data_IF_010146251220
#
_entry.id   IF_010146251220
#
_cell.length_a   1.000
_cell.length_b   1.000
_cell.length_c   1.000
_cell.angle_alpha   90.00
_cell.angle_beta   90.00
_cell.angle_gamma   90.00
#
_symmetry.space_group_name_H-M   'P 1'
#
loop_
_entity.id
_entity.type
_entity.pdbx_description
1 polymer ?
#
# COMPACT_ATOMS: atom_id res chain seq x y z
N UNK A 1 43.08 -26.63 19.93
CA UNK A 1 42.31 -26.36 20.80
C UNK A 1 42.74 -26.31 22.28
N UNK A 2 43.73 -27.30 22.83
CA UNK A 2 44.63 -27.08 24.05
C UNK A 2 45.08 -25.42 24.69
N UNK A 3 45.26 -25.05 24.18
CA UNK A 3 45.87 -23.97 24.73
C UNK A 3 45.07 -22.80 25.11
N UNK A 4 43.92 -22.72 25.10
CA UNK A 4 42.74 -21.72 25.30
C UNK A 4 42.46 -22.56 26.85
N UNK A 5 43.31 -23.36 27.17
CA UNK A 5 42.77 -23.88 29.06
C UNK A 5 43.86 -24.11 29.86
N UNK A 6 45.10 -23.72 29.31
CA UNK A 6 46.65 -23.83 30.19
C UNK A 6 45.88 -22.75 31.63
N UNK A 7 46.91 -22.94 32.58
CA UNK A 7 46.86 -22.21 34.03
C UNK A 7 47.49 -21.30 33.58
N UNK A 8 48.74 -21.66 33.01
CA UNK A 8 49.66 -20.89 33.46
C UNK A 8 49.67 -19.57 31.75
N UNK A 9 49.17 -20.05 30.90
CA UNK A 9 48.53 -18.95 30.04
C UNK A 9 47.40 -17.98 30.54
N UNK A 10 46.72 -18.11 31.36
CA UNK A 10 45.98 -16.79 31.94
C UNK A 10 46.36 -16.46 32.86
N UNK A 11 47.34 -17.20 33.67
CA UNK A 11 47.98 -16.42 34.52
C UNK A 11 49.27 -15.30 34.03
N UNK A 12 49.36 -15.55 32.87
CA UNK A 12 50.30 -14.61 32.29
C UNK A 12 49.75 -13.67 31.62
N UNK A 13 48.82 -13.57 31.08
CA UNK A 13 47.38 -12.90 30.33
C UNK A 13 46.95 -11.84 31.65
N UNK A 14 46.51 -12.44 32.68
CA UNK A 14 46.45 -11.72 33.99
C UNK A 14 47.48 -10.73 34.42
N UNK A 15 48.71 -11.34 34.56
CA UNK A 15 50.02 -10.32 34.70
C UNK A 15 50.31 -9.05 34.12
N UNK A 16 50.01 -9.33 32.07
CA UNK A 16 50.03 -8.28 31.77
C UNK A 16 49.39 -7.11 31.69
N UNK A 17 47.53 -7.76 31.92
CA UNK A 17 46.95 -6.74 32.05
C UNK A 17 46.57 -5.92 34.08
N UNK A 18 47.54 -6.51 34.44
CA UNK A 18 47.65 -5.74 35.91
C UNK A 18 48.74 -4.75 35.86
N UNK A 19 49.82 -5.36 34.50
CA UNK A 19 50.88 -3.95 34.50
C UNK A 19 50.33 -3.07 33.63
N UNK A 20 49.48 -3.05 32.82
CA UNK A 20 48.91 -1.74 31.86
C UNK A 20 47.62 -1.75 32.16
N UNK A 21 47.42 -1.27 33.04
CA UNK A 21 45.56 -0.98 33.26
C UNK A 21 45.00 -0.12 32.39
N UNK A 22 46.04 0.76 32.24
CA UNK A 22 45.22 2.10 31.31
C UNK A 22 45.26 1.76 30.00
N UNK A 23 46.09 1.02 29.38
CA UNK A 23 46.34 0.49 28.00
C UNK A 23 45.11 -0.58 27.78
N UNK A 24 44.97 -1.29 28.94
CA UNK A 24 43.95 -2.61 28.85
C UNK A 24 42.34 -2.09 28.86
N UNK A 25 42.22 -1.02 30.06
CA UNK A 25 40.60 -0.40 29.86
C UNK A 25 40.51 0.37 29.20
N UNK A 26 41.09 0.92 28.10
CA UNK A 26 41.14 1.85 26.65
C UNK A 26 40.72 0.82 25.74
N UNK A 27 41.47 -0.48 25.76
CA UNK A 27 41.26 -1.51 24.31
C UNK A 27 40.03 -2.14 24.96
N UNK A 28 39.04 -2.10 25.92
CA UNK A 28 38.49 -3.06 26.23
C UNK A 28 37.46 -1.87 25.88
N UNK A 29 37.10 -0.90 26.44
CA UNK A 29 36.23 0.35 26.33
C UNK A 29 36.11 0.79 24.85
N UNK A 30 37.10 0.42 23.85
CA UNK A 30 36.92 0.67 22.08
C UNK A 30 36.43 -0.31 21.78
N UNK A 31 36.78 -1.79 22.02
CA UNK A 31 36.04 -2.85 21.81
C UNK A 31 34.58 -3.18 21.85
N UNK A 32 34.33 -2.87 23.36
CA UNK A 32 33.16 -2.71 23.92
C UNK A 32 32.07 -1.81 23.42
N UNK A 33 32.35 0.04 23.02
CA UNK A 33 31.82 0.76 22.21
C UNK A 33 31.75 0.33 20.78
N UNK A 34 32.33 -0.79 19.69
CA UNK A 34 32.62 -1.07 18.55
C UNK A 34 31.37 -1.99 18.94
N UNK A 35 31.39 -2.67 19.47
CA UNK A 35 30.72 -4.00 19.56
C UNK A 35 28.79 -3.21 19.75
N UNK A 36 29.12 -2.15 20.87
CA UNK A 36 27.91 -2.06 21.09
C UNK A 36 26.99 -0.74 19.82
N UNK A 37 28.49 -0.19 18.97
CA UNK A 37 27.18 0.26 18.08
C UNK A 37 27.25 -0.50 16.94
N UNK A 38 28.15 -1.84 16.44
CA UNK A 38 27.41 -2.75 15.47
C UNK A 38 26.19 -2.82 15.30
N UNK A 39 25.72 -3.92 16.75
CA UNK A 39 24.70 -4.33 17.74
C UNK A 39 23.57 -3.62 17.94
N UNK A 40 23.76 -1.77 17.50
CA UNK A 40 22.80 -1.25 17.44
C UNK A 40 22.09 -0.67 16.13
N UNK A 41 23.64 -0.51 15.39
CA UNK A 41 23.28 -0.47 13.94
C UNK A 41 22.28 -1.26 13.00
N UNK A 42 23.07 -2.77 13.79
CA UNK A 42 22.07 -3.62 12.84
C UNK A 42 20.62 -3.74 13.73
N UNK A 43 19.97 -3.45 15.06
CA UNK A 43 19.01 -3.19 15.68
C UNK A 43 18.14 -2.47 14.63
N UNK A 44 18.82 -1.16 14.74
CA UNK A 44 17.55 0.15 13.53
C UNK A 44 17.54 -0.76 12.56
N UNK A 45 19.00 -0.61 11.80
CA UNK A 45 18.32 -1.55 10.48
C UNK A 45 17.35 -2.30 10.69
N UNK A 46 17.10 -3.50 11.65
CA UNK A 46 16.43 -4.43 11.38
C UNK A 46 14.93 -3.58 11.51
N UNK A 47 15.00 -3.05 12.75
CA UNK A 47 13.79 -2.03 12.90
C UNK A 47 13.03 -1.43 12.18
N UNK A 48 14.13 -0.74 10.95
CA UNK A 48 13.40 0.11 10.19
C UNK A 48 12.82 -0.78 9.07
N UNK A 49 13.58 -2.30 8.41
CA UNK A 49 13.14 -3.48 7.98
C UNK A 49 11.79 -3.82 8.36
N UNK A 50 11.56 -4.26 9.46
CA UNK A 50 10.08 -4.71 10.37
C UNK A 50 9.20 -3.50 9.69
N UNK A 51 9.50 -2.31 9.91
CA UNK A 51 8.38 -1.07 10.44
C UNK A 51 8.09 -1.34 8.51
N UNK A 52 9.17 -1.68 7.90
CA UNK A 52 8.61 -1.42 6.17
C UNK A 52 7.78 -2.08 5.93
N UNK A 53 7.96 -3.62 6.30
CA UNK A 53 6.85 -4.61 6.00
C UNK A 53 5.73 -4.97 6.93
N UNK A 54 5.84 -3.98 7.82
CA UNK A 54 4.59 -3.81 8.45
C UNK A 54 3.82 -2.85 7.72
N UNK A 55 4.07 -1.84 7.38
CA UNK A 55 3.48 -1.01 6.35
C UNK A 55 3.06 -1.39 5.25
N UNK A 56 4.21 -1.89 4.24
CA UNK A 56 3.55 -2.32 2.83
C UNK A 56 3.14 -3.95 2.33
N UNK A 57 3.58 -4.83 3.74
CA UNK A 57 3.44 -6.02 3.38
C UNK A 57 2.41 -6.90 2.97
N UNK A 58 1.01 -6.14 2.76
CA UNK A 58 -0.41 -6.18 2.92
C UNK A 58 -0.01 -6.13 1.34
N UNK A 59 0.32 -4.67 0.68
CA UNK A 59 0.21 -5.06 -0.81
C UNK A 59 1.18 -6.03 -1.42
N UNK A 60 1.00 -6.17 -3.15
CA UNK A 60 1.98 -6.81 -3.85
C UNK A 60 3.02 -5.87 -4.27
N UNK A 61 4.41 -6.11 -3.75
CA UNK A 61 5.33 -5.95 -3.90
C UNK A 61 6.02 -4.92 -5.05
N UNK A 62 5.88 -5.76 -6.36
CA UNK A 62 5.89 -5.65 -7.49
C UNK A 62 5.10 -4.76 -7.99
N UNK A 63 4.00 -3.51 -7.73
CA UNK A 63 3.08 -2.89 -8.26
C UNK A 63 3.21 -1.10 -7.80
N UNK A 64 2.49 -0.38 -9.00
CA UNK A 64 2.57 0.85 -8.96
C UNK A 64 1.58 1.42 -8.57
N UNK A 65 0.76 2.71 -8.08
CA UNK A 65 -0.23 3.43 -7.84
C UNK A 65 -0.05 4.65 -9.43
N UNK A 66 -0.76 4.68 -10.30
CA UNK A 66 -0.92 5.49 -11.25
C UNK A 66 -2.41 6.27 -10.75
N UNK A 67 -2.08 7.47 -11.12
CA UNK A 67 -3.73 8.82 -11.28
C UNK A 67 -2.81 9.97 -11.94
N UNK A 68 -4.05 9.87 -12.91
CA UNK A 68 -4.01 11.76 -13.29
C UNK A 68 -3.68 12.64 -12.96
N UNK A 69 -2.84 13.81 -13.56
CA UNK A 69 -2.68 15.24 -12.96
C UNK A 69 -2.76 16.06 -14.26
N UNK A 70 -2.55 17.24 -13.91
CA UNK A 70 -2.41 18.17 -14.82
C UNK A 70 -1.43 17.93 -15.95
N UNK A 71 -1.52 18.51 -17.61
CA UNK A 71 -0.25 18.32 -18.48
C UNK A 71 0.50 19.70 -17.91
N UNK A 72 1.75 19.92 -18.11
CA UNK A 72 2.91 20.86 -18.29
C UNK A 72 3.12 20.97 -19.09
N UNK A 73 3.24 20.40 -20.67
CA UNK A 73 3.04 20.99 -22.17
C UNK A 73 2.04 20.94 -22.82
N UNK A 74 1.84 21.78 -24.26
CA UNK A 74 1.03 21.80 -25.16
C UNK A 74 1.45 20.82 -25.72
N UNK A 75 0.04 20.01 -26.61
CA UNK A 75 0.52 19.44 -27.15
C UNK A 75 -0.63 18.96 -28.26
N UNK A 76 -0.34 18.59 -29.59
CA UNK A 76 -1.71 18.08 -31.00
C UNK A 76 -2.66 19.44 -30.23
N UNK A 77 -2.69 20.67 -30.30
CA UNK A 77 -3.46 21.33 -30.28
C UNK A 77 -4.28 21.26 -28.76
N UNK A 78 -3.78 20.87 -28.01
CA UNK A 78 -4.30 20.84 -26.25
C UNK A 78 -3.42 21.40 -25.37
N UNK A 79 -4.11 22.79 -25.01
CA UNK A 79 -3.23 23.53 -24.17
C UNK A 79 -2.73 22.81 -22.51
N UNK A 80 -1.40 23.34 -22.29
CA UNK A 80 -0.79 22.75 -20.79
C UNK A 80 -2.24 23.11 -19.99
N UNK A 81 -1.96 22.68 -18.55
CA UNK A 81 -3.33 22.45 -17.22
C UNK A 81 -4.17 21.71 -17.36
N UNK A 82 -4.59 20.51 -18.47
CA UNK A 82 -5.77 19.77 -18.56
C UNK A 82 -5.66 18.89 -17.81
N UNK A 83 -6.38 18.97 -17.05
CA UNK A 83 -6.95 17.39 -16.02
C UNK A 83 -6.99 16.53 -16.84
N UNK A 84 -6.43 15.24 -16.78
CA UNK A 84 -6.39 13.81 -16.94
C UNK A 84 -7.36 13.16 -16.61
N UNK A 85 -8.12 12.93 -16.85
CA UNK A 85 -8.77 11.99 -16.25
C UNK A 85 -8.70 10.35 -17.35
N UNK A 86 -8.42 9.68 -16.18
CA UNK A 86 -8.29 8.12 -16.47
C UNK A 86 -10.18 7.56 -16.55
N UNK A 87 -10.01 6.40 -17.25
CA UNK A 87 -11.15 5.77 -17.83
C UNK A 87 -11.31 4.43 -17.91
N UNK A 88 -12.33 3.43 -17.50
CA UNK A 88 -12.01 2.24 -17.89
C UNK A 88 -11.51 1.29 -19.39
N UNK A 89 -11.59 2.36 -20.17
CA UNK A 89 -11.37 1.86 -21.53
C UNK A 89 -9.39 1.81 -21.52
N UNK A 90 -9.06 3.23 -20.54
CA UNK A 90 -7.53 3.14 -20.42
C UNK A 90 -6.75 1.91 -19.90
N UNK A 91 -8.04 0.88 -18.87
CA UNK A 91 -7.80 -0.30 -18.06
C UNK A 91 -7.47 -1.08 -19.17
N UNK A 92 -8.51 -0.96 -20.28
CA UNK A 92 -8.75 -2.33 -21.18
C UNK A 92 -7.55 -2.51 -22.23
N UNK A 93 -6.79 -1.03 -22.76
CA UNK A 93 -5.78 -1.08 -23.80
C UNK A 93 -4.49 -1.23 -22.68
N UNK A 94 -4.61 -1.07 -21.28
CA UNK A 94 -3.15 -1.41 -20.80
C UNK A 94 -3.25 -2.93 -20.70
N UNK A 95 -4.13 -3.53 -20.37
CA UNK A 95 -4.32 -4.90 -20.26
C UNK A 95 -3.66 -5.67 -21.88
N UNK A 96 -4.22 -5.06 -22.45
CA UNK A 96 -4.02 -5.98 -23.99
C UNK A 96 -2.99 -5.50 -24.93
N UNK A 97 -2.58 -4.07 -24.21
CA UNK A 97 -0.99 -3.82 -25.36
C UNK A 97 0.45 -3.94 -24.30
N UNK A 98 0.48 -3.60 -22.95
CA UNK A 98 1.39 -3.89 -22.45
C UNK A 98 1.99 -5.48 -21.76
N UNK A 99 2.75 -5.72 -22.14
CA UNK A 99 3.32 -7.16 -21.87
C UNK A 99 3.99 -7.13 -20.28
N UNK A 100 4.10 -8.23 -19.23
CA UNK A 100 4.30 -8.05 -18.16
C UNK A 100 2.90 -7.84 -16.84
N UNK A 101 2.34 -7.07 -17.20
CA UNK A 101 0.97 -6.76 -16.68
C UNK A 101 0.30 -7.99 -15.87
N UNK A 102 0.10 -7.93 -14.59
CA UNK A 102 -0.41 -9.43 -14.41
C UNK A 102 -1.77 -9.04 -13.66
N UNK A 103 -1.73 -7.40 -12.89
CA UNK A 103 -3.02 -6.82 -12.31
C UNK A 103 -3.41 -5.72 -12.92
N UNK A 104 -4.37 -5.03 -13.32
CA UNK A 104 -5.16 -3.43 -13.34
C UNK A 104 -6.43 -3.30 -12.48
N UNK A 105 -6.41 -2.29 -11.41
CA UNK A 105 -7.42 -2.55 -10.46
C UNK A 105 -7.68 -0.79 -10.48
N UNK A 106 -8.17 -0.04 -11.11
CA UNK A 106 -9.18 1.05 -10.92
C UNK A 106 -9.71 1.36 -9.63
N UNK A 107 -9.66 2.71 -9.17
CA UNK A 107 -10.11 2.87 -7.69
C UNK A 107 -10.86 4.27 -7.52
N UNK A 108 -12.28 4.39 -7.20
CA UNK A 108 -12.34 5.74 -6.45
C UNK A 108 -12.61 6.35 -5.18
N UNK A 109 -12.14 7.24 -5.12
CA UNK A 109 -12.86 7.42 -3.38
C UNK A 109 -13.25 8.66 -3.22
N UNK A 110 -14.53 8.87 -1.95
CA UNK A 110 -15.10 10.23 -1.50
C UNK A 110 -15.21 9.61 -0.15
N UNK A 111 -15.65 11.37 0.14
CA UNK A 111 -15.58 11.37 1.88
C UNK A 111 -17.36 10.91 1.38
N UNK A 112 -17.43 10.47 2.89
CA UNK A 112 -19.15 10.00 3.36
C UNK A 112 -19.36 9.83 4.76
N UNK A 113 -20.58 10.28 5.34
CA UNK A 113 -21.16 10.06 6.30
C UNK A 113 -21.60 8.74 6.17
N UNK A 114 -21.65 8.32 7.41
CA UNK A 114 -22.34 6.82 7.36
C UNK A 114 -22.73 6.76 8.76
N UNK A 115 -23.63 6.39 9.14
CA UNK A 115 -24.40 5.99 10.27
C UNK A 115 -25.25 4.64 10.53
N UNK A 116 -25.08 4.32 11.50
CA UNK A 116 -25.68 2.84 12.16
C UNK A 116 -26.79 3.14 13.47
N UNK A 117 -27.84 3.30 12.94
CA UNK A 117 -28.74 3.88 14.02
C UNK A 117 -28.49 5.31 14.68
N UNK A 118 -27.99 5.49 16.03
CA UNK A 118 -27.59 6.85 16.41
C UNK A 118 -26.36 7.42 16.26
N UNK A 119 -25.44 6.21 15.95
CA UNK A 119 -24.06 6.88 15.97
C UNK A 119 -23.90 6.68 14.37
N UNK A 120 -22.94 7.73 13.82
CA UNK A 120 -22.63 8.84 13.08
C UNK A 120 -21.54 9.36 13.06
N UNK A 121 -20.57 8.71 11.64
CA UNK A 121 -18.86 9.28 11.37
C UNK A 121 -18.98 9.70 9.88
N UNK A 122 -17.62 10.40 9.84
CA UNK A 122 -16.90 10.40 8.59
C UNK A 122 -16.26 9.81 7.92
N UNK A 123 -16.16 9.29 6.86
CA UNK A 123 -15.30 7.82 6.44
C UNK A 123 -15.09 8.17 5.19
N UNK A 124 -14.11 7.31 4.96
CA UNK A 124 -14.05 7.21 3.01
C UNK A 124 -14.41 6.34 2.67
N UNK A 125 -14.95 6.41 1.81
CA UNK A 125 -15.54 5.10 0.53
C UNK A 125 -15.23 4.81 -0.71
N UNK A 126 -14.24 3.65 -0.89
CA UNK A 126 -13.45 3.66 -1.91
C UNK A 126 -14.62 2.31 -2.29
N UNK A 127 -15.12 2.92 -4.01
CA UNK A 127 -15.16 1.93 -5.34
C UNK A 127 -14.15 1.36 -5.68
N UNK A 128 -14.08 -0.02 -5.21
CA UNK A 128 -13.33 -1.06 -5.17
C UNK A 128 -13.66 -2.71 -6.34
N UNK A 129 -13.07 -3.08 -6.96
CA UNK A 129 -13.34 -4.27 -7.63
C UNK A 129 -12.84 -5.73 -6.58
N UNK A 130 -13.28 -6.61 -7.25
CA UNK A 130 -12.97 -7.89 -5.64
C UNK A 130 -11.50 -8.05 -6.02
N UNK A 131 -10.86 -7.97 -7.21
CA UNK A 131 -9.32 -8.18 -7.80
C UNK A 131 -8.46 -7.18 -6.88
N UNK A 132 -9.04 -6.13 -5.60
CA UNK A 132 -8.35 -5.27 -5.02
C UNK A 132 -7.82 -6.61 -3.82
N UNK A 133 -8.13 -7.46 -3.49
CA UNK A 133 -8.18 -8.30 -2.84
C UNK A 133 -6.73 -8.70 -2.58
N UNK A 134 -6.75 -9.35 -4.03
CA UNK A 134 -5.65 -9.61 -4.28
C UNK A 134 -4.01 -8.75 -4.51
N UNK A 135 -4.36 -7.69 -4.48
CA UNK A 135 -3.11 -6.60 -5.01
C UNK A 135 -2.68 -6.41 -3.97
N UNK A 136 -3.81 -5.92 -2.98
CA UNK A 136 -3.62 -5.58 -1.32
C UNK A 136 -4.21 -6.69 -0.09
N UNK A 137 -4.31 -7.25 0.09
CA UNK A 137 -4.60 -9.03 0.72
C UNK A 137 -5.53 -7.54 1.80
N UNK A 138 -6.56 -7.70 2.00
CA UNK A 138 -7.27 -7.93 3.29
C UNK A 138 -7.74 -8.84 4.16
N UNK A 139 -7.16 -8.40 5.47
CA UNK A 139 -7.10 -8.91 6.97
C UNK A 139 -9.10 -9.41 7.03
N UNK A 140 -9.78 -10.33 6.48
CA UNK A 140 -10.84 -10.29 6.84
C UNK A 140 -10.84 -10.58 8.77
N UNK A 141 -11.79 -9.88 9.63
CA UNK A 141 -12.30 -10.67 10.59
C UNK A 141 -13.39 -11.53 10.69
N UNK A 142 -14.53 -10.60 9.98
CA UNK A 142 -15.38 -11.62 9.39
C UNK A 142 -16.41 -11.60 8.28
N UNK A 143 -16.60 -12.38 8.00
CA UNK A 143 -17.87 -12.32 6.75
C UNK A 143 -16.69 -12.65 5.56
N UNK A 144 -16.80 -11.78 4.78
CA UNK A 144 -16.06 -11.95 3.52
C UNK A 144 -15.69 -10.58 2.91
N UNK A 145 -14.99 -10.30 1.67
CA UNK A 145 -15.13 -9.18 0.81
C UNK A 145 -15.74 -8.87 -0.57
N UNK A 146 -15.71 -8.20 -1.04
CA UNK A 146 -16.05 -7.88 -2.48
C UNK A 146 -16.19 -9.13 -3.30
N UNK A 147 -17.23 -9.57 -4.04
CA UNK A 147 -17.30 -10.71 -5.21
C UNK A 147 -17.77 -10.06 -6.46
N UNK A 148 -17.47 -10.85 -7.49
CA UNK A 148 -17.74 -10.44 -8.70
C UNK A 148 -19.04 -10.38 -8.99
N UNK A 149 -20.11 -11.04 -8.60
CA UNK A 149 -21.56 -10.93 -8.31
C UNK A 149 -22.18 -9.72 -7.57
N UNK A 150 -20.80 -9.01 -6.74
CA UNK A 150 -21.97 -7.60 -6.30
C UNK A 150 -21.50 -6.71 -7.50
N UNK A 151 -20.41 -6.81 -8.06
CA UNK A 151 -19.80 -6.31 -8.98
C UNK A 151 -21.16 -5.67 -10.36
N UNK A 152 -21.35 -7.28 -10.63
CA UNK A 152 -22.50 -7.51 -12.10
C UNK A 152 -24.07 -7.04 -11.47
N UNK A 153 -24.51 -6.63 -10.66
CA UNK A 153 -25.48 -6.71 -10.04
C UNK A 153 -25.50 -5.45 -8.98
N UNK A 154 -24.81 -4.61 -9.07
CA UNK A 154 -24.90 -3.40 -8.54
C UNK A 154 -24.93 -3.59 -7.51
N UNK A 155 -24.55 -4.34 -6.36
CA UNK A 155 -25.04 -4.90 -4.71
C UNK A 155 -24.93 -3.43 -3.98
N UNK A 156 -25.89 -3.34 -3.09
CA UNK A 156 -25.39 -2.39 -2.10
C UNK A 156 -25.36 -2.83 -0.95
N UNK A 157 -23.92 -3.17 -1.16
CA UNK A 157 -23.05 -4.06 -0.08
C UNK A 157 -22.17 -3.29 -0.02
N UNK A 158 -21.47 -3.55 1.27
CA UNK A 158 -20.13 -2.71 1.68
C UNK A 158 -19.09 -3.86 2.95
N UNK A 159 -17.85 -3.68 2.87
CA UNK A 159 -17.25 -3.80 3.77
C UNK A 159 -16.29 -2.84 4.15
N UNK A 160 -16.39 -3.23 5.75
CA UNK A 160 -15.87 -2.17 6.72
C UNK A 160 -14.71 -2.44 7.61
N UNK A 161 -13.72 -1.31 7.52
CA UNK A 161 -12.59 -1.14 8.47
C UNK A 161 -12.77 -1.77 10.15
N UNK A 162 -12.13 -2.00 10.78
CA UNK A 162 -12.07 -2.29 12.37
C UNK A 162 -12.28 -0.95 12.69
N UNK A 163 -12.12 -0.10 12.71
CA UNK A 163 -12.07 1.19 13.10
C UNK A 163 -13.45 1.94 12.90
N UNK A 164 -14.36 2.00 11.60
CA UNK A 164 -15.78 1.31 11.52
C UNK A 164 -16.50 0.75 12.23
N UNK A 165 -16.05 -0.25 12.38
CA UNK A 165 -16.29 -1.58 13.63
C UNK A 165 -16.59 -0.72 15.02
N UNK A 166 -15.62 -0.32 15.66
CA UNK A 166 -15.33 0.38 16.65
C UNK A 166 -16.02 1.64 16.81
N UNK A 167 -16.14 2.34 15.87
CA UNK A 167 -17.16 3.61 16.20
C UNK A 167 -18.74 3.37 16.26
N UNK A 168 -19.17 2.56 15.26
CA UNK A 168 -20.65 3.06 14.46
C UNK A 168 -21.19 1.41 15.09
N UNK A 169 -20.48 0.54 16.49
CA UNK A 169 -21.06 -0.81 16.48
C UNK A 169 -20.96 -0.83 17.65
N UNK A 170 -21.66 -1.43 18.56
CA UNK A 170 -21.48 -1.35 20.27
C UNK A 170 -20.47 -3.09 20.09
N UNK A 171 -19.93 -3.04 21.69
CA UNK A 171 -18.64 -4.40 21.68
C UNK A 171 -19.56 -5.96 21.45
N UNK A 172 -18.54 -6.76 20.48
CA UNK A 172 -19.25 -7.94 20.50
C UNK A 172 -20.70 -7.47 19.43
N UNK A 173 -21.21 -6.45 18.98
CA UNK A 173 -22.26 -6.57 18.01
C UNK A 173 -22.29 -6.97 17.02
N UNK A 174 -23.17 -7.81 16.31
CA UNK A 174 -22.91 -8.46 15.08
C UNK A 174 -23.07 -7.71 14.18
N UNK A 175 -21.81 -7.21 13.12
CA UNK A 175 -21.52 -5.87 12.21
C UNK A 175 -22.41 -6.74 10.48
N UNK A 176 -21.62 -8.08 10.14
CA UNK A 176 -21.94 -8.45 8.85
C UNK A 176 -23.67 -9.29 9.12
N UNK A 177 -24.33 -8.58 7.71
CA UNK A 177 -25.30 -8.91 7.64
C UNK A 177 -26.79 -7.37 7.94
N UNK A 178 -26.23 -6.69 8.92
CA UNK A 178 -26.86 -5.62 9.07
C UNK A 178 -26.76 -4.42 8.30
N UNK A 179 -27.17 -3.18 8.50
CA UNK A 179 -27.55 -2.20 7.30
C UNK A 179 -26.58 -1.18 7.52
N UNK A 180 -25.73 -0.08 7.07
CA UNK A 180 -25.17 1.20 7.56
C UNK A 180 -25.96 2.02 6.19
N UNK A 181 -26.24 3.52 6.38
CA UNK A 181 -26.29 4.46 5.81
C UNK A 181 -25.15 4.75 5.14
N UNK A 182 -24.57 5.01 4.27
CA UNK A 182 -23.58 5.67 3.84
C UNK A 182 -24.14 7.02 2.69
N UNK A 183 -24.08 8.15 3.01
CA UNK A 183 -24.88 9.32 2.12
C UNK A 183 -25.94 9.24 2.01
N UNK A 184 -26.86 8.35 2.58
CA UNK A 184 -28.63 8.18 2.80
C UNK A 184 -28.81 7.10 2.05
N UNK A 185 -27.81 6.48 1.48
CA UNK A 185 -28.02 5.01 0.55
C UNK A 185 -27.83 3.55 1.88
N UNK A 186 -28.55 2.97 1.90
CA UNK A 186 -28.34 2.13 2.81
C UNK A 186 -27.84 0.27 1.88
N UNK A 187 -26.40 0.03 2.90
CA UNK A 187 -25.54 -0.79 2.16
C UNK A 187 -25.48 -2.07 3.56
N UNK A 188 -25.87 -3.12 3.08
CA UNK A 188 -25.70 -4.31 3.35
C UNK A 188 -24.20 -4.83 3.99
N UNK A 189 -23.71 -4.58 5.04
CA UNK A 189 -22.20 -5.29 6.03
C UNK A 189 -22.00 -6.63 4.99
N UNK A 190 -21.14 -6.98 4.67
CA UNK A 190 -21.13 -8.34 3.98
C UNK A 190 -19.37 -8.94 4.61
N UNK A 191 -18.39 -7.87 5.04
CA UNK A 191 -17.08 -8.12 6.15
C UNK A 191 -17.08 -7.34 6.65
N UNK A 192 -16.18 -7.86 7.65
CA UNK A 192 -15.38 -6.48 8.55
C UNK A 192 -13.79 -7.07 8.44
N UNK A 193 -12.79 -6.08 8.39
CA UNK A 193 -11.33 -6.14 7.92
C UNK A 193 -10.53 -5.73 8.87
N UNK A 194 -9.44 -6.31 9.41
CA UNK A 194 -8.58 -5.36 10.25
C UNK A 194 -7.33 -4.42 9.45
N UNK A 195 -7.69 -3.10 9.36
CA UNK A 195 -6.77 -1.84 8.73
C UNK A 195 -5.26 -2.41 9.12
N UNK A 196 -4.69 -2.23 7.94
CA UNK A 196 -3.35 -2.38 7.72
C UNK A 196 -3.00 -0.71 8.29
N UNK A 197 -1.42 -0.49 8.96
CA UNK A 197 -0.94 0.85 8.72
C UNK A 197 -1.08 1.74 7.95
N UNK A 198 -1.21 1.41 6.84
CA UNK A 198 -0.92 2.67 5.37
C UNK A 198 -2.02 2.67 5.05
N UNK A 199 -3.44 2.10 4.87
CA UNK A 199 -4.86 2.10 4.26
C UNK A 199 -5.67 2.99 5.67
N UNK A 200 -5.03 3.35 6.73
CA UNK A 200 -5.77 3.97 7.37
C UNK A 200 -7.44 3.34 8.17
N UNK A 201 -7.90 3.64 8.72
CA UNK A 201 -8.89 2.73 9.75
C UNK A 201 -9.72 3.22 9.06
N UNK A 202 -10.35 4.01 8.68
CA UNK A 202 -11.41 5.26 8.89
C UNK A 202 -12.21 4.37 7.42
N UNK A 203 -11.76 3.43 6.23
CA UNK A 203 -11.89 2.96 5.00
C UNK A 203 -13.55 1.97 4.94
N UNK A 204 -14.27 2.35 4.42
CA UNK A 204 -15.41 1.59 3.64
C UNK A 204 -15.33 1.41 2.32
N UNK A 205 -15.54 0.08 2.23
CA UNK A 205 -15.47 -0.40 0.45
C UNK A 205 -16.48 -0.69 0.10
N UNK A 206 -17.12 -0.33 -1.39
CA UNK A 206 -18.16 -0.49 -1.76
C UNK A 206 -18.32 -1.05 -3.50
N UNK A 207 -19.15 -1.83 -4.23
CA UNK A 207 -18.54 -2.41 -5.44
C UNK A 207 -18.56 -1.21 -6.63
N UNK A 208 -17.08 -1.02 -6.93
CA UNK A 208 -16.69 -0.15 -8.08
C UNK A 208 -17.98 0.31 -9.22
N UNK A 209 -18.84 -0.45 -9.76
CA UNK A 209 -20.23 -0.03 -10.29
C UNK A 209 -21.01 0.31 -9.61
N UNK A 210 -21.32 -0.26 -8.16
CA UNK A 210 -22.20 0.72 -7.36
C UNK A 210 -21.80 2.19 -7.25
N UNK A 211 -20.61 2.53 -6.99
CA UNK A 211 -20.12 3.54 -6.65
C UNK A 211 -20.38 4.36 -8.01
N UNK A 212 -19.91 3.88 -9.11
CA UNK A 212 -19.85 4.61 -10.02
C UNK A 212 -21.54 5.21 -10.31
N UNK A 213 -22.43 4.53 -9.95
CA UNK A 213 -23.73 5.04 -10.40
C UNK A 213 -23.96 6.03 -9.29
N UNK A 214 -23.59 5.56 -8.02
CA UNK A 214 -24.15 6.23 -6.97
C UNK A 214 -23.59 7.52 -6.94
N UNK A 215 -22.58 7.89 -7.22
CA UNK A 215 -22.31 9.23 -7.51
C UNK A 215 -21.75 9.89 -8.64
N UNK A 216 -22.52 8.98 -9.42
CA UNK A 216 -22.58 9.79 -10.97
C UNK A 216 -21.14 10.06 -11.83
N UNK A 217 -19.95 9.08 -11.52
CA UNK A 217 -18.76 9.19 -12.19
C UNK A 217 -18.79 8.57 -13.82
N UNK A 218 -19.91 7.75 -14.41
CA UNK A 218 -19.92 7.56 -15.44
C UNK A 218 -18.57 6.28 -15.95
N UNK A 219 -17.35 6.38 -16.63
CA UNK A 219 -16.60 5.71 -16.47
C UNK A 219 -15.13 5.73 -16.24
N UNK A 220 -15.21 6.81 -15.57
CA UNK A 220 -14.15 7.53 -14.99
C UNK A 220 -13.60 7.07 -13.42
N UNK A 221 -12.43 7.03 -13.16
CA UNK A 221 -11.61 6.92 -11.95
C UNK A 221 -10.78 7.61 -11.66
N UNK A 222 -9.75 7.94 -10.35
CA UNK A 222 -9.10 9.09 -9.99
C UNK A 222 -7.98 7.93 -9.90
N UNK A 223 -7.96 6.90 -10.03
CA UNK A 223 -6.53 6.10 -9.46
C UNK A 223 -6.31 4.73 -10.12
N UNK A 224 -5.04 4.10 -10.64
CA UNK A 224 -5.47 2.25 -10.35
C UNK A 224 -4.47 1.94 -9.92
N UNK A 225 -3.52 0.74 -9.41
CA UNK A 225 -3.03 -0.13 -8.74
C UNK A 225 -2.91 -0.78 -10.11
N UNK A 226 -1.35 -0.99 -10.64
CA UNK A 226 -0.63 -1.88 -11.98
C UNK A 226 0.51 -2.84 -11.16
N UNK A 227 -0.29 -3.62 -11.38
CA UNK A 227 0.59 -5.04 -10.44
C UNK A 227 0.98 -6.04 -11.94
N UNK A 228 2.96 -5.98 -12.25
CA UNK A 228 3.55 -6.19 -13.08
C UNK A 228 3.64 -8.08 -12.41
N UNK A 229 4.19 -8.69 -13.37
CA UNK A 229 4.71 -10.26 -13.69
C UNK A 229 5.68 -10.32 -12.69
N UNK A 230 6.09 -11.21 -11.62
CA UNK A 230 7.16 -11.09 -11.53
C UNK A 230 8.40 -11.08 -12.09
N UNK A 231 8.57 -11.49 -13.79
CA UNK A 231 9.57 -11.82 -14.22
C UNK A 231 10.04 -10.22 -15.19
N UNK A 232 9.20 -9.00 -14.66
CA UNK A 232 9.13 -7.97 -15.57
C UNK A 232 9.53 -6.81 -14.16
N UNK A 233 10.72 -6.22 -14.18
CA UNK A 233 10.59 -5.15 -13.84
C UNK A 233 9.52 -4.35 -13.51
N UNK A 234 8.69 -3.26 -12.80
CA UNK A 234 7.65 -2.81 -12.28
C UNK A 234 8.18 -0.98 -12.63
N UNK A 235 9.75 -0.76 -12.85
CA UNK A 235 9.80 0.22 -13.27
C UNK A 235 9.62 0.39 -14.72
N UNK A 236 10.24 -0.70 -15.23
CA UNK A 236 9.93 -0.22 -17.04
C UNK A 236 7.91 -0.93 -17.21
N UNK A 237 7.80 -1.70 -16.63
CA UNK A 237 6.01 -1.74 -16.60
C UNK A 237 5.23 -0.52 -16.10
N UNK A 238 6.03 0.33 -15.41
CA UNK A 238 5.35 1.98 -14.69
C UNK A 238 5.58 2.53 -16.21
N UNK A 239 6.76 2.72 -16.88
CA UNK A 239 7.37 3.45 -18.06
C UNK A 239 6.22 3.25 -19.35
N UNK A 240 5.97 2.05 -19.39
CA UNK A 240 5.40 1.70 -20.65
C UNK A 240 3.68 1.77 -20.36
N UNK A 241 3.08 1.88 -19.36
CA UNK A 241 2.09 2.23 -18.59
C UNK A 241 1.86 4.07 -19.64
N UNK A 242 2.81 4.52 -18.40
CA UNK A 242 2.72 5.87 -18.68
C UNK A 242 2.98 6.65 -20.17
N UNK A 243 3.73 5.88 -21.08
CA UNK A 243 4.06 5.95 -21.93
C UNK A 243 2.22 6.07 -22.94
N UNK A 244 2.04 4.68 -22.72
CA UNK A 244 0.87 4.13 -23.79
C UNK A 244 -0.39 5.38 -23.27
N UNK A 245 -0.54 5.79 -22.01
CA UNK A 245 -1.49 6.69 -21.32
C UNK A 245 -1.08 8.32 -21.46
N UNK A 246 -0.20 8.21 -22.32
CA UNK A 246 0.24 9.79 -22.58
C UNK A 246 0.09 9.64 -24.26
N UNK A 247 -0.03 8.59 -25.06
CA UNK A 247 -0.46 8.71 -26.62
C UNK A 247 -1.53 8.33 -26.33
N UNK A 248 -2.70 7.63 -25.65
CA UNK A 248 -4.15 7.59 -25.35
C UNK A 248 -4.65 8.80 -25.68
N UNK A 249 -4.60 9.94 -24.49
CA UNK A 249 -4.81 11.25 -23.98
C UNK A 249 -4.03 11.90 -25.02
N UNK A 250 -3.42 12.01 -25.93
CA UNK A 250 -2.52 13.18 -26.39
C UNK A 250 -1.58 14.09 -25.79
N UNK A 251 -0.98 13.69 -25.22
CA UNK A 251 0.10 14.13 -24.06
C UNK A 251 1.75 13.96 -24.59
N UNK A 252 2.19 14.98 -24.77
CA UNK A 252 3.36 16.07 -24.83
C UNK A 252 4.21 14.27 -24.24
N UNK A 253 4.73 13.37 -24.87
CA UNK A 253 5.71 12.36 -24.64
C UNK A 253 6.64 12.25 -23.61
N UNK A 254 7.51 13.52 -23.42
CA UNK A 254 8.12 14.18 -22.24
C UNK A 254 7.56 15.07 -20.97
N UNK A 255 6.05 15.10 -21.16
CA UNK A 255 5.37 15.72 -19.78
C UNK A 255 5.80 14.81 -18.88
N UNK A 256 6.80 14.65 -17.83
CA UNK A 256 6.22 13.45 -16.55
C UNK A 256 5.62 13.94 -15.60
N UNK A 257 4.64 15.23 -16.02
CA UNK A 257 3.66 15.83 -14.43
C UNK A 257 2.26 15.32 -14.73
N UNK A 258 1.59 15.09 -16.38
CA UNK A 258 0.83 14.41 -16.32
C UNK A 258 0.07 13.71 -15.56
N UNK A 259 0.62 12.35 -15.46
CA UNK A 259 0.83 11.74 -14.32
C UNK A 259 1.44 10.97 -13.66
N UNK A 260 0.87 10.99 -12.01
CA UNK A 260 1.30 10.87 -10.73
C UNK A 260 1.72 9.28 -10.36
N UNK A 261 3.10 8.78 -9.92
CA UNK A 261 3.04 7.40 -9.93
C UNK A 261 3.48 7.14 -8.21
N UNK A 262 3.08 6.50 -7.78
CA UNK A 262 4.13 5.97 -6.64
C UNK A 262 4.37 4.53 -6.35
N UNK A 263 5.81 4.32 -6.84
CA UNK A 263 6.53 2.54 -7.43
C UNK A 263 6.66 2.55 -5.70
N UNK A 264 5.83 1.16 -5.27
CA UNK A 264 5.91 0.18 -4.01
C UNK A 264 7.37 -0.49 -4.49
N UNK A 265 7.98 -0.86 -5.29
CA UNK A 265 8.51 -2.01 -5.69
C UNK A 265 10.25 -1.17 -5.69
N UNK A 266 10.07 0.20 -6.07
CA UNK A 266 11.01 1.25 -6.21
C UNK A 266 11.06 1.54 -5.01
N UNK A 267 10.57 2.02 -4.35
CA UNK A 267 10.79 2.38 -2.80
C UNK A 267 11.18 1.21 -2.08
N UNK A 268 10.60 -0.06 -1.78
CA UNK A 268 10.78 -1.24 -1.28
C UNK A 268 12.58 -2.08 -1.95
N UNK A 269 13.10 -1.63 -2.84
CA UNK A 269 14.17 -1.65 -3.45
C UNK A 269 15.75 -0.50 -2.65
N UNK A 270 14.60 0.76 -2.58
CA UNK A 270 15.68 1.52 -1.79
C UNK A 270 16.06 1.50 -0.41
N UNK A 271 14.80 0.57 0.68
CA UNK A 271 15.43 0.44 1.73
C UNK A 271 15.76 -0.89 2.38
N UNK A 272 15.71 -2.33 0.83
CA UNK A 272 16.38 -3.35 1.46
C UNK A 272 17.45 -3.56 0.33
N UNK A 273 17.68 -2.83 -0.65
CA UNK A 273 19.64 -2.63 -0.80
C UNK A 273 19.45 -3.23 -2.31
N UNK A 274 18.30 -3.81 -2.90
CA UNK A 274 18.21 -4.77 -3.42
C UNK A 274 17.31 -4.42 -5.16
#
# INVERSE_FOLDING_TARGET
MKFLFEKDTWQEIYGSIRKNKTRTAITIFGAFWGILLLVGLLGAAKGIENSFNSMFGDFATNSVLISGSRTSMPFKGFQEGRQIKLTTRDVDLIRSEIKGIQFVVPRNATGGQVTNGFKTGNFTVFGDFPLLDKVQKKKLTDGRFLNQKDINENRKVCVISDGIYKELFDKDEEAVGTYLKVSNISYQVVGVYKSGRFEGKNNLHIPFSTFKLVYNQGDKFQWMVVTGKQEFDIVQVEADVKLLLKNIHNIHPEDNRAFRGFNLGKEISKVTGF
#
